data_IF_721696277108
#
_entry.id   IF_721696277108
#
_cell.length_a   1.000
_cell.length_b   1.000
_cell.length_c   1.000
_cell.angle_alpha   90.00
_cell.angle_beta   90.00
_cell.angle_gamma   90.00
#
_symmetry.space_group_name_H-M   'P 1'
#
loop_
_entity.id
_entity.type
_entity.pdbx_description
1 polymer ?
#
# COMPACT_ATOMS: atom_id res chain seq x y z
N UNK A 1 18.42 -3.24 11.56
CA UNK A 1 18.58 -1.83 12.57
C UNK A 1 16.57 -2.47 12.31
N UNK A 2 16.84 -3.11 13.32
CA UNK A 2 15.54 -3.43 14.26
C UNK A 2 14.69 -2.19 14.30
N UNK A 3 15.27 -0.80 14.02
CA UNK A 3 14.60 0.13 15.06
C UNK A 3 13.55 0.92 13.58
N UNK A 4 14.05 0.03 12.28
CA UNK A 4 13.12 1.20 11.23
C UNK A 4 11.28 1.28 11.39
N UNK A 5 10.80 0.24 12.33
CA UNK A 5 9.94 0.03 12.19
C UNK A 5 9.50 1.35 13.06
N UNK A 6 9.75 1.85 13.86
CA UNK A 6 9.97 3.05 14.99
C UNK A 6 9.46 4.12 14.28
N UNK A 7 10.45 4.37 13.36
CA UNK A 7 10.87 5.36 12.06
C UNK A 7 9.35 5.75 11.53
N UNK A 8 8.47 4.59 11.48
CA UNK A 8 7.10 5.49 10.94
C UNK A 8 6.41 6.13 12.01
N UNK A 9 5.98 7.23 11.06
CA UNK A 9 5.07 7.67 11.84
C UNK A 9 3.68 8.17 11.80
N UNK A 10 3.00 7.85 12.47
CA UNK A 10 1.45 7.56 12.55
C UNK A 10 0.71 7.98 10.83
N UNK A 11 0.85 9.24 11.05
CA UNK A 11 0.51 9.82 9.45
C UNK A 11 0.60 8.70 8.29
N UNK A 12 1.87 8.42 8.37
CA UNK A 12 2.60 7.08 6.63
C UNK A 12 1.99 6.21 7.04
N UNK A 13 1.82 5.51 8.18
CA UNK A 13 1.05 4.12 8.47
C UNK A 13 -0.21 4.20 7.70
N UNK A 14 -1.20 5.55 7.91
CA UNK A 14 -2.52 5.48 7.73
C UNK A 14 -2.50 5.73 6.17
N UNK A 15 -1.63 6.68 5.51
CA UNK A 15 -1.62 6.75 4.30
C UNK A 15 -1.18 5.59 3.40
N UNK A 16 -0.18 4.39 4.02
CA UNK A 16 0.09 2.91 3.50
C UNK A 16 -1.25 2.39 3.04
N UNK A 17 -1.65 2.29 4.11
CA UNK A 17 -3.05 1.66 4.38
C UNK A 17 -4.00 1.81 3.60
N UNK A 18 -4.27 3.28 3.41
CA UNK A 18 -5.08 3.75 2.39
C UNK A 18 -4.38 3.20 1.19
N UNK A 19 -3.39 3.53 0.63
CA UNK A 19 -3.35 3.33 -0.19
C UNK A 19 -3.27 1.44 -1.14
N UNK A 20 -3.20 0.72 0.26
CA UNK A 20 -3.25 -0.53 -0.22
C UNK A 20 -4.86 -0.87 -0.27
N UNK A 21 -5.78 -0.16 0.26
CA UNK A 21 -7.27 -0.97 0.35
C UNK A 21 -7.53 -0.26 -1.61
N UNK A 22 -7.30 1.40 -1.64
CA UNK A 22 -7.77 1.61 -2.86
C UNK A 22 -6.75 0.97 -3.73
N UNK A 23 -5.47 0.16 -3.48
CA UNK A 23 -5.07 -0.08 -5.01
C UNK A 23 -5.73 -1.89 -4.98
N UNK A 24 -6.33 -2.27 -4.03
CA UNK A 24 -6.74 -2.96 -4.18
C UNK A 24 -7.99 -3.16 -5.08
N UNK A 25 -8.65 -2.23 -4.36
CA UNK A 25 -10.16 -2.44 -4.71
C UNK A 25 -9.49 -1.72 -6.76
N UNK A 26 -8.83 -0.97 -7.03
CA UNK A 26 -8.76 -0.66 -8.09
C UNK A 26 -8.45 -2.14 -9.14
N UNK A 27 -7.45 -2.56 -8.29
CA UNK A 27 -6.93 -4.07 -9.26
C UNK A 27 -8.41 -5.04 -8.95
N UNK A 28 -9.29 -5.22 -8.54
CA UNK A 28 -10.38 -6.10 -8.66
C UNK A 28 -9.99 -7.06 -7.00
N UNK A 29 -9.39 -6.96 -6.15
CA UNK A 29 -8.80 -7.95 -5.35
C UNK A 29 -9.50 -7.63 -4.04
N UNK A 30 -10.48 -8.34 -3.61
CA UNK A 30 -10.60 -8.07 -1.76
C UNK A 30 -10.05 -8.12 -1.02
N UNK A 31 -9.56 -7.63 -0.31
CA UNK A 31 -8.22 -7.24 0.97
C UNK A 31 -9.74 -7.01 2.33
N UNK A 32 -9.05 -7.61 3.22
CA UNK A 32 -9.86 -7.63 4.29
C UNK A 32 -8.48 -6.68 4.66
N UNK A 33 -9.04 -6.01 5.91
CA UNK A 33 -8.55 -5.60 7.32
C UNK A 33 -8.12 -6.33 8.02
N UNK A 34 -6.79 -6.61 8.11
CA UNK A 34 -5.61 -7.15 9.30
C UNK A 34 -5.44 -8.14 8.40
N UNK A 35 -5.61 -9.82 8.80
CA UNK A 35 -4.88 -10.83 8.07
C UNK A 35 -5.30 -11.12 6.47
N UNK A 36 -4.30 -11.08 5.72
CA UNK A 36 -4.92 -11.51 4.24
C UNK A 36 -4.11 -12.55 3.55
N UNK A 37 -4.12 -13.69 4.54
CA UNK A 37 -3.15 -14.81 4.56
C UNK A 37 -3.69 -15.75 2.84
N UNK A 38 -4.85 -15.57 2.74
CA UNK A 38 -5.60 -16.55 1.68
C UNK A 38 -5.38 -15.40 0.14
N UNK A 39 -4.65 -14.29 0.43
CA UNK A 39 -3.74 -13.74 -1.21
C UNK A 39 -3.37 -14.53 -1.81
N UNK A 40 -3.43 -14.62 -3.36
CA UNK A 40 -2.31 -15.36 -4.42
C UNK A 40 -1.23 -14.53 -4.24
N UNK A 41 -0.19 -14.95 -4.77
CA UNK A 41 1.01 -14.11 -5.27
C UNK A 41 0.63 -13.10 -6.48
N UNK A 42 0.09 -13.61 -7.13
CA UNK A 42 -0.51 -12.61 -8.31
C UNK A 42 -1.44 -11.67 -7.92
N UNK A 43 -2.12 -11.74 -6.78
CA UNK A 43 -3.31 -10.87 -5.90
C UNK A 43 -2.15 -9.98 -5.42
N UNK A 44 -1.32 -10.30 -4.70
CA UNK A 44 -0.59 -9.42 -3.85
C UNK A 44 0.33 -8.99 -4.88
N UNK A 45 0.77 -9.05 -5.78
CA UNK A 45 1.97 -8.63 -6.28
C UNK A 45 0.46 -7.14 -7.29
N UNK A 46 -0.48 -7.48 -8.11
CA UNK A 46 -0.99 -6.52 -8.36
C UNK A 46 -1.54 -5.37 -7.50
N UNK A 47 -1.26 -5.75 -6.39
CA UNK A 47 -1.95 -4.69 -5.12
C UNK A 47 -0.36 -3.89 -5.08
N UNK A 48 0.24 -4.53 -5.12
CA UNK A 48 1.87 -4.21 -4.63
C UNK A 48 2.41 -3.25 -5.51
N UNK A 49 1.86 -3.31 -6.84
CA UNK A 49 2.56 -2.95 -8.16
C UNK A 49 1.58 -1.48 -7.95
N UNK A 50 0.29 -1.85 -8.11
CA UNK A 50 -0.39 -0.03 -8.01
C UNK A 50 -0.11 0.49 -7.07
N UNK A 51 0.35 0.30 -5.80
CA UNK A 51 0.56 0.59 -4.59
C UNK A 51 1.78 1.94 -5.14
N UNK A 52 2.64 1.51 -5.80
CA UNK A 52 4.04 2.20 -6.29
C UNK A 52 3.33 3.10 -7.20
N UNK A 53 2.42 2.63 -7.98
CA UNK A 53 2.04 3.85 -9.06
C UNK A 53 1.56 4.74 -8.38
N UNK A 54 0.95 4.44 -7.54
CA UNK A 54 -0.20 5.21 -6.16
C UNK A 54 1.16 6.83 -5.40
N UNK A 55 2.05 6.08 -5.11
CA UNK A 55 3.33 6.70 -4.49
C UNK A 55 4.28 7.79 -5.50
N UNK A 56 4.08 6.92 -6.42
CA UNK A 56 4.93 7.69 -7.49
C UNK A 56 4.50 9.00 -8.32
N UNK A 57 2.97 8.60 -8.69
CA UNK A 57 2.09 9.64 -8.73
C UNK A 57 1.95 10.64 -7.79
N UNK A 58 2.33 10.49 -6.34
CA UNK A 58 1.86 11.31 -5.25
C UNK A 58 3.30 12.21 -5.14
N UNK A 59 4.56 11.67 -5.09
CA UNK A 59 5.48 11.88 -5.34
C UNK A 59 5.78 13.58 -6.42
N UNK A 60 4.97 12.54 -7.65
CA UNK A 60 5.33 13.62 -8.53
C UNK A 60 4.40 15.21 -8.23
N UNK A 61 3.16 14.76 -8.13
CA UNK A 61 2.45 15.86 -7.52
C UNK A 61 3.07 16.98 -6.23
N UNK A 62 3.54 16.81 -5.74
CA UNK A 62 3.96 17.43 -4.75
C UNK A 62 5.43 17.81 -4.92
N UNK A 63 6.29 17.54 -6.16
CA UNK A 63 7.30 18.15 -6.18
C UNK A 63 7.45 19.41 -7.38
N UNK A 64 6.30 19.39 -7.75
CA UNK A 64 5.77 20.33 -9.09
C UNK A 64 6.45 21.79 -8.71
#
# INVERSE_FOLDING_TARGET
MASSNKMLVPEAKEAMNRFKMESASEVGVNLKQGYNGDLTSRQAGSVGGQMVKKMIQAYENSVK
#
